data_IF_335723395796
#
_entry.id   IF_335723395796
#
_cell.length_a   1.000
_cell.length_b   1.000
_cell.length_c   1.000
_cell.angle_alpha   90.00
_cell.angle_beta   90.00
_cell.angle_gamma   90.00
#
_symmetry.space_group_name_H-M   'P 1'
#
loop_
_entity.id
_entity.type
_entity.pdbx_description
1 polymer ?
#
# COMPACT_ATOMS: atom_id res chain seq x y z
N UNK A 1 55.23 -31.91 -20.48
CA UNK A 1 56.10 -31.10 -21.62
C UNK A 1 55.83 -29.30 -21.75
N UNK A 2 56.90 -29.35 -22.20
CA UNK A 2 57.51 -27.82 -21.80
C UNK A 2 57.00 -26.89 -22.83
N UNK A 3 57.40 -25.25 -22.28
CA UNK A 3 57.47 -24.49 -23.41
C UNK A 3 58.91 -24.42 -24.47
N UNK A 4 59.07 -23.22 -24.58
CA UNK A 4 58.84 -21.85 -24.12
C UNK A 4 59.38 -20.50 -25.49
N UNK A 5 59.59 -20.07 -25.66
CA UNK A 5 59.72 -18.87 -25.01
C UNK A 5 59.78 -17.51 -25.17
N UNK A 6 61.18 -15.91 -24.65
CA UNK A 6 60.90 -14.79 -24.77
C UNK A 6 61.30 -14.00 -25.85
N UNK A 7 61.91 -13.02 -25.74
CA UNK A 7 62.36 -11.67 -24.82
C UNK A 7 62.52 -10.44 -25.55
N UNK A 8 62.31 -9.57 -24.28
CA UNK A 8 62.83 -8.25 -23.70
C UNK A 8 63.77 -7.06 -25.37
N UNK A 9 63.82 -5.75 -24.18
CA UNK A 9 64.44 -5.14 -24.44
C UNK A 9 64.68 -3.96 -25.22
N UNK A 10 64.74 -2.56 -25.01
CA UNK A 10 65.42 -1.77 -23.71
C UNK A 10 66.08 -0.56 -24.01
N UNK A 11 65.48 0.62 -23.54
CA UNK A 11 66.26 1.79 -24.29
C UNK A 11 66.27 2.98 -23.82
N UNK A 12 66.87 3.87 -22.71
CA UNK A 12 66.59 5.48 -22.25
C UNK A 12 68.13 5.57 -22.53
N UNK A 13 68.85 7.05 -22.78
CA UNK A 13 68.25 8.03 -22.23
C UNK A 13 68.43 9.58 -22.89
N UNK A 14 68.05 10.78 -22.02
CA UNK A 14 69.09 11.81 -21.97
C UNK A 14 70.47 12.31 -22.15
N UNK A 15 70.76 13.54 -21.98
CA UNK A 15 69.78 14.87 -22.14
C UNK A 15 70.57 16.13 -23.10
N UNK A 16 70.15 17.52 -23.24
CA UNK A 16 70.96 18.35 -23.88
C UNK A 16 70.04 20.02 -23.52
N UNK A 17 70.91 20.94 -22.38
CA UNK A 17 70.08 22.47 -22.26
C UNK A 17 71.27 23.09 -22.34
N UNK A 18 71.61 24.34 -22.95
CA UNK A 18 71.90 24.96 -22.38
C UNK A 18 71.12 26.43 -23.16
N UNK A 19 71.09 27.45 -22.70
CA UNK A 19 71.37 29.22 -22.36
C UNK A 19 71.60 29.86 -24.04
N UNK A 20 70.99 31.17 -24.47
CA UNK A 20 70.47 31.87 -23.71
C UNK A 20 70.84 33.07 -24.67
N UNK A 21 70.36 34.38 -24.50
CA UNK A 21 70.74 35.72 -25.16
C UNK A 21 69.76 36.66 -25.72
N UNK A 22 69.46 38.00 -24.96
CA UNK A 22 69.09 38.74 -26.25
C UNK A 22 69.96 39.85 -26.24
N UNK A 23 69.51 41.06 -26.72
CA UNK A 23 68.32 42.03 -26.51
C UNK A 23 67.95 42.71 -28.18
N UNK A 24 67.85 43.17 -28.70
CA UNK A 24 67.99 44.51 -29.33
C UNK A 24 65.88 45.27 -29.78
N UNK A 25 66.34 46.68 -29.43
CA UNK A 25 65.28 48.15 -29.58
C UNK A 25 64.69 48.19 -30.92
N UNK A 26 63.68 48.94 -30.86
CA UNK A 26 63.56 50.27 -32.07
C UNK A 26 63.26 49.97 -33.08
N UNK A 27 61.53 49.85 -33.67
CA UNK A 27 61.35 50.81 -34.63
C UNK A 27 59.51 51.56 -34.38
N UNK A 28 59.34 52.30 -34.01
CA UNK A 28 57.73 52.53 -33.83
C UNK A 28 57.33 52.97 -34.95
N UNK A 29 55.88 52.94 -34.43
CA UNK A 29 54.60 53.56 -35.31
C UNK A 29 52.94 53.16 -34.65
N UNK A 30 52.33 54.42 -33.96
CA UNK A 30 51.27 54.16 -34.04
C UNK A 30 50.00 54.86 -35.16
N UNK A 31 49.19 54.36 -35.36
CA UNK A 31 48.01 54.97 -34.59
C UNK A 31 46.51 54.11 -34.57
N UNK A 32 45.54 54.30 -33.88
CA UNK A 32 44.04 53.93 -33.79
C UNK A 32 43.53 52.25 -34.07
N UNK A 33 42.99 51.78 -33.55
CA UNK A 33 42.20 50.79 -33.14
C UNK A 33 40.77 50.93 -32.24
N UNK A 34 39.71 50.32 -32.52
CA UNK A 34 38.26 51.23 -32.15
C UNK A 34 37.85 50.34 -30.69
N UNK A 35 37.15 51.12 -30.50
CA UNK A 35 36.49 51.28 -28.65
C UNK A 35 35.78 49.79 -28.56
N UNK A 36 36.70 49.55 -27.16
CA UNK A 36 35.79 47.90 -26.17
C UNK A 36 35.29 48.26 -25.56
N UNK A 37 34.02 47.62 -25.46
CA UNK A 37 33.50 47.99 -24.30
C UNK A 37 33.66 47.06 -22.86
N UNK A 38 33.13 47.11 -21.86
CA UNK A 38 33.28 46.57 -20.40
C UNK A 38 32.61 45.34 -20.36
N UNK A 39 33.54 44.34 -19.39
CA UNK A 39 32.77 43.25 -19.60
C UNK A 39 31.92 43.23 -19.01
N UNK A 40 30.72 42.04 -18.69
CA UNK A 40 29.52 41.86 -18.04
C UNK A 40 29.88 41.72 -17.07
N UNK A 41 28.84 41.58 -15.75
CA UNK A 41 29.03 41.55 -14.72
C UNK A 41 28.82 39.86 -14.20
N UNK A 42 29.03 38.92 -13.21
CA UNK A 42 28.93 37.79 -13.03
C UNK A 42 27.82 37.57 -13.01
N UNK A 43 27.21 36.08 -13.26
CA UNK A 43 25.77 35.73 -12.86
C UNK A 43 25.83 35.72 -11.83
N UNK A 44 24.44 36.05 -11.07
CA UNK A 44 23.69 35.92 -9.93
C UNK A 44 23.97 34.40 -9.54
N UNK A 45 23.74 34.52 -7.94
CA UNK A 45 24.27 32.88 -7.33
C UNK A 45 22.99 31.89 -8.02
N UNK A 46 23.20 30.45 -8.18
CA UNK A 46 21.84 30.24 -8.15
C UNK A 46 21.27 30.08 -6.76
N UNK A 47 19.72 30.30 -7.25
CA UNK A 47 18.51 30.41 -6.17
C UNK A 47 19.04 29.23 -4.62
N UNK A 48 18.69 29.54 -3.81
CA UNK A 48 18.91 28.36 -2.78
C UNK A 48 18.25 27.60 -2.96
N UNK A 49 19.11 26.42 -3.18
CA UNK A 49 18.48 24.80 -3.35
C UNK A 49 17.17 24.55 -1.94
N UNK A 50 16.14 24.18 -2.33
CA UNK A 50 15.69 24.07 -1.76
C UNK A 50 15.20 23.05 -0.67
N UNK A 51 15.97 22.97 0.50
CA UNK A 51 15.90 22.21 1.27
C UNK A 51 14.93 20.45 1.28
N UNK A 52 15.43 20.20 0.96
CA UNK A 52 14.71 18.54 0.94
C UNK A 52 14.26 18.25 1.82
N UNK A 53 12.76 18.90 2.31
CA UNK A 53 12.09 18.58 3.80
C UNK A 53 12.18 16.57 3.65
N UNK A 54 12.87 16.44 4.60
CA UNK A 54 12.57 14.11 4.53
C UNK A 54 11.38 14.23 5.82
N UNK A 55 10.92 13.73 5.22
CA UNK A 55 9.42 13.14 6.24
C UNK A 55 9.85 12.44 7.39
N UNK A 56 9.63 13.00 8.27
CA UNK A 56 10.10 12.00 9.57
C UNK A 56 8.97 11.27 10.18
N UNK A 57 10.07 9.76 10.52
CA UNK A 57 8.42 8.77 11.00
C UNK A 57 8.02 9.23 12.70
N UNK A 58 7.34 8.62 13.00
CA UNK A 58 6.75 9.18 14.31
C UNK A 58 5.99 10.62 13.74
N UNK A 59 5.94 11.39 13.74
CA UNK A 59 5.70 12.55 13.38
C UNK A 59 4.45 13.06 12.75
N UNK A 60 3.39 13.98 13.08
CA UNK A 60 2.16 14.46 12.83
C UNK A 60 2.25 15.46 11.63
N UNK A 61 1.71 15.22 10.64
CA UNK A 61 1.97 15.81 9.54
C UNK A 61 0.20 16.41 9.38
N UNK A 62 -0.54 17.20 8.44
CA UNK A 62 -1.53 17.30 7.74
C UNK A 62 -1.41 16.69 6.57
N UNK A 63 -2.01 16.07 6.41
CA UNK A 63 -2.43 14.14 4.96
C UNK A 63 -3.77 14.89 4.16
N UNK A 64 -3.55 15.02 3.01
CA UNK A 64 -4.81 15.37 2.28
C UNK A 64 -5.12 13.63 1.88
N UNK A 65 -6.58 13.82 2.08
CA UNK A 65 -7.41 12.86 1.63
C UNK A 65 -7.97 12.37 0.06
N UNK A 66 -8.30 11.60 0.01
CA UNK A 66 -8.94 11.70 -1.45
C UNK A 66 -9.87 12.13 -1.85
N UNK A 67 -11.24 12.97 -1.04
CA UNK A 67 -11.92 13.94 -1.01
C UNK A 67 -11.48 14.85 -1.29
N UNK A 68 -9.83 15.27 -1.33
CA UNK A 68 -9.74 16.53 -1.42
C UNK A 68 -9.24 17.06 0.16
N UNK A 69 -9.58 16.75 1.14
CA UNK A 69 -10.09 17.34 2.58
C UNK A 69 -8.62 17.01 3.14
N UNK A 70 -8.22 17.67 4.09
CA UNK A 70 -6.93 17.84 5.06
C UNK A 70 -7.17 17.57 6.62
N UNK A 71 -6.59 16.30 6.87
CA UNK A 71 -6.81 15.94 8.32
C UNK A 71 -5.04 15.81 8.87
N UNK A 72 -5.34 15.81 10.32
CA UNK A 72 -3.94 15.79 10.90
C UNK A 72 -3.85 14.23 10.87
N UNK A 73 -2.82 13.54 10.77
CA UNK A 73 -2.06 12.38 10.43
C UNK A 73 -0.83 11.61 10.73
N UNK A 74 -0.60 10.76 11.48
CA UNK A 74 0.75 10.32 12.08
C UNK A 74 1.49 9.36 11.40
N UNK A 75 3.07 9.73 10.69
CA UNK A 75 3.48 9.09 9.95
C UNK A 75 4.10 7.61 10.46
N UNK A 76 3.58 6.65 10.06
CA UNK A 76 3.76 5.40 10.91
C UNK A 76 5.30 4.89 9.90
N UNK A 77 4.83 4.28 9.01
CA UNK A 77 5.88 3.92 8.20
C UNK A 77 6.57 4.94 6.75
N UNK A 78 7.61 4.20 6.17
CA UNK A 78 7.96 4.78 5.04
C UNK A 78 8.15 3.22 4.41
N UNK A 79 8.25 3.51 2.80
CA UNK A 79 8.36 2.63 1.99
C UNK A 79 8.44 3.16 0.08
N UNK A 80 9.45 2.10 -0.55
CA UNK A 80 9.78 2.58 -1.72
C UNK A 80 8.84 1.43 -2.30
N UNK A 81 8.05 2.49 -3.43
CA UNK A 81 6.94 1.05 -4.42
C UNK A 81 7.80 1.03 -5.12
N UNK A 82 8.46 -0.06 -5.93
CA UNK A 82 8.82 -0.40 -6.73
C UNK A 82 7.96 -0.76 -8.28
N UNK A 83 6.66 -1.05 -7.96
CA UNK A 83 5.71 -0.45 -8.87
C UNK A 83 5.51 0.80 -9.43
N UNK A 84 5.87 2.03 -8.95
CA UNK A 84 5.24 3.27 -9.08
C UNK A 84 6.57 3.65 -9.51
N UNK A 85 7.53 3.35 -8.99
CA UNK A 85 8.81 3.65 -8.43
C UNK A 85 8.97 5.24 -7.57
N UNK A 86 7.94 5.39 -6.42
CA UNK A 86 8.28 6.13 -5.64
C UNK A 86 7.96 6.00 -4.16
N UNK A 87 8.12 7.29 -3.35
CA UNK A 87 8.59 6.89 -2.05
C UNK A 87 6.59 7.22 -1.56
N UNK A 88 6.48 6.02 -0.72
CA UNK A 88 4.57 6.16 -0.34
C UNK A 88 5.56 6.03 1.93
N UNK A 89 4.55 6.64 2.37
CA UNK A 89 4.53 6.42 3.55
C UNK A 89 3.38 6.24 4.11
N UNK A 90 2.92 4.96 5.18
CA UNK A 90 1.85 5.03 5.96
C UNK A 90 1.63 5.67 6.78
N UNK A 91 0.11 5.98 6.74
CA UNK A 91 -0.03 7.16 7.79
C UNK A 91 -1.74 6.61 8.71
N UNK A 92 -2.04 6.99 9.88
CA UNK A 92 -2.56 7.09 10.46
C UNK A 92 -3.97 8.49 10.76
N UNK A 93 -4.71 8.39 9.91
CA UNK A 93 -5.39 9.35 10.77
C UNK A 93 -5.97 9.70 12.15
N UNK A 94 -5.80 11.30 12.60
CA UNK A 94 -5.69 11.19 14.38
C UNK A 94 -7.55 10.94 14.46
N UNK A 95 -8.17 10.14 15.41
CA UNK A 95 -9.67 10.05 15.60
C UNK A 95 -10.39 9.52 14.52
N UNK A 96 -9.73 8.80 13.58
CA UNK A 96 -10.22 7.79 12.66
C UNK A 96 -9.45 6.51 13.06
N UNK A 97 -10.91 5.58 12.41
CA UNK A 97 -10.49 4.28 12.65
C UNK A 97 -9.63 3.68 11.45
N UNK A 98 -8.80 2.54 12.02
CA UNK A 98 -7.60 2.12 11.23
C UNK A 98 -7.65 1.54 9.92
N UNK A 99 -9.11 1.26 9.70
CA UNK A 99 -9.42 0.94 8.33
C UNK A 99 -9.46 2.28 7.59
N UNK A 100 -9.22 3.30 7.52
CA UNK A 100 -9.04 4.39 6.92
C UNK A 100 -7.47 4.85 6.83
N UNK A 101 -6.61 4.16 7.72
CA UNK A 101 -5.50 4.62 7.48
C UNK A 101 -4.97 3.95 6.02
N UNK A 102 -3.86 4.58 5.45
CA UNK A 102 -3.37 4.39 3.75
C UNK A 102 -1.45 4.84 3.47
N UNK A 103 -1.90 4.19 2.41
CA UNK A 103 -0.29 4.50 2.24
C UNK A 103 -0.12 6.05 1.04
N UNK A 104 0.49 7.19 1.54
CA UNK A 104 0.18 8.09 1.10
C UNK A 104 1.50 8.59 -0.03
N UNK A 105 1.41 9.33 -0.73
CA UNK A 105 2.92 9.81 -1.55
C UNK A 105 2.97 11.42 -0.71
N UNK A 106 4.34 11.39 -1.07
CA UNK A 106 5.06 12.59 -0.46
C UNK A 106 4.42 14.28 -0.55
N UNK A 107 3.67 14.19 -1.80
CA UNK A 107 3.02 15.14 -2.19
C UNK A 107 1.60 15.40 -1.88
N UNK A 108 0.98 14.17 -1.00
CA UNK A 108 -0.29 14.69 -0.07
C UNK A 108 0.14 14.82 1.49
N UNK A 109 1.38 15.08 1.97
CA UNK A 109 1.78 15.83 3.73
C UNK A 109 2.03 17.17 2.99
N UNK A 110 1.87 17.90 3.94
CA UNK A 110 1.84 19.55 3.95
C UNK A 110 3.38 19.34 4.63
N UNK A 111 4.44 18.99 4.08
CA UNK A 111 5.54 19.48 4.98
C UNK A 111 6.74 20.76 4.71
N UNK A 112 5.96 21.68 4.31
CA UNK A 112 6.74 23.53 5.01
C UNK A 112 6.00 23.48 5.87
N UNK A 113 7.19 23.79 6.92
CA UNK A 113 7.19 23.97 8.92
C UNK A 113 5.94 25.44 8.87
N UNK A 114 5.93 26.34 7.63
CA UNK A 114 5.43 26.95 7.23
C UNK A 114 3.86 26.76 7.58
N UNK A 115 3.48 26.00 6.73
CA UNK A 115 1.64 25.53 6.84
C UNK A 115 1.25 25.21 8.89
N UNK A 116 2.36 24.46 9.62
CA UNK A 116 1.68 24.41 10.87
C UNK A 116 1.01 25.57 11.61
N UNK A 117 2.09 26.44 10.99
CA UNK A 117 1.26 27.75 11.97
C UNK A 117 -0.42 28.73 11.21
N UNK A 118 0.25 28.37 9.62
CA UNK A 118 -0.99 29.16 9.16
C UNK A 118 -2.43 27.92 9.04
N UNK A 119 -2.61 26.62 9.45
CA UNK A 119 -3.34 26.10 9.75
C UNK A 119 -4.19 26.00 10.96
N UNK A 120 -3.24 26.54 11.95
CA UNK A 120 -3.40 27.04 13.80
C UNK A 120 -4.53 28.27 13.31
N UNK A 121 -4.74 29.18 12.43
CA UNK A 121 -5.18 30.26 12.02
C UNK A 121 -6.50 30.18 11.41
N UNK A 122 -6.27 29.32 10.16
CA UNK A 122 -7.76 29.11 9.86
C UNK A 122 -8.31 28.22 10.59
N UNK A 123 -8.17 27.50 11.52
CA UNK A 123 -9.14 26.27 12.67
C UNK A 123 -9.81 27.51 13.25
N UNK A 124 -9.03 28.66 13.80
CA UNK A 124 -9.63 29.50 14.76
C UNK A 124 -10.73 30.54 13.80
N UNK A 125 -10.40 30.20 12.90
CA UNK A 125 -11.47 31.42 12.03
C UNK A 125 -12.77 30.61 11.12
N UNK A 126 -12.35 29.63 11.20
CA UNK A 126 -13.85 28.25 11.33
C UNK A 126 -14.58 27.48 12.42
N UNK A 127 -13.89 27.76 13.44
CA UNK A 127 -14.76 27.17 14.67
C UNK A 127 -15.79 28.38 15.36
N UNK A 128 -16.05 29.42 14.46
CA UNK A 128 -16.69 30.80 15.18
C UNK A 128 -18.26 30.44 15.01
N UNK A 129 -19.09 29.45 14.53
CA UNK A 129 -20.62 29.13 13.63
C UNK A 129 -20.98 28.17 13.53
N UNK A 130 -20.47 27.15 14.34
CA UNK A 130 -21.65 25.89 14.77
C UNK A 130 -22.39 25.55 15.88
N UNK A 131 -23.31 25.68 16.26
CA UNK A 131 -24.14 25.78 17.14
C UNK A 131 -23.55 24.20 17.73
N UNK A 132 -23.35 24.19 19.28
CA UNK A 132 -23.05 22.94 19.77
C UNK A 132 -24.56 22.12 20.13
N UNK A 133 -24.44 21.05 19.17
CA UNK A 133 -25.65 20.05 19.28
C UNK A 133 -25.15 19.19 20.89
N UNK A 134 -26.65 19.00 21.50
CA UNK A 134 -26.35 18.15 23.01
C UNK A 134 -25.84 17.26 22.79
N UNK A 135 -24.80 16.67 23.17
CA UNK A 135 -24.55 15.45 23.12
C UNK A 135 -25.84 14.48 23.94
N UNK A 136 -26.38 13.76 22.96
CA UNK A 136 -27.28 12.78 23.12
C UNK A 136 -26.60 11.37 23.87
N UNK A 137 -26.31 11.41 25.26
CA UNK A 137 -25.84 10.50 25.89
C UNK A 137 -26.94 9.36 25.76
N UNK A 138 -26.50 8.50 25.00
CA UNK A 138 -26.74 7.02 24.58
C UNK A 138 -27.21 6.29 26.14
N UNK A 139 -27.81 6.11 25.76
CA UNK A 139 -28.68 5.11 27.09
C UNK A 139 -27.60 4.26 27.23
N UNK A 140 -27.06 3.20 28.14
CA UNK A 140 -26.37 1.87 28.56
C UNK A 140 -26.54 0.63 27.57
N UNK A 141 -27.97 0.33 27.71
CA UNK A 141 -29.21 -0.40 26.81
C UNK A 141 -29.09 0.24 25.23
N UNK A 142 -28.67 1.06 25.01
CA UNK A 142 -28.86 1.49 23.34
C UNK A 142 -27.30 1.19 23.37
N UNK A 143 -26.30 1.32 23.87
CA UNK A 143 -25.14 1.73 23.59
C UNK A 143 -24.61 0.14 23.12
N UNK A 144 -25.02 -0.55 23.99
CA UNK A 144 -24.99 -2.44 23.87
C UNK A 144 -25.71 -2.78 22.44
N UNK A 145 -27.10 -2.21 22.48
CA UNK A 145 -27.81 -2.90 21.01
C UNK A 145 -26.61 -2.33 19.93
N UNK A 146 -25.92 -1.10 19.77
CA UNK A 146 -25.16 -0.70 19.19
C UNK A 146 -23.88 -1.15 18.86
N UNK A 147 -23.24 -1.85 19.70
CA UNK A 147 -22.02 -2.80 19.96
C UNK A 147 -21.84 -3.78 19.56
N UNK A 148 -23.49 -4.67 19.79
CA UNK A 148 -23.72 -6.09 19.50
C UNK A 148 -24.36 -5.96 18.16
N UNK A 149 -24.92 -5.14 17.20
CA UNK A 149 -25.12 -5.24 16.09
C UNK A 149 -23.89 -4.96 14.94
N UNK A 150 -22.89 -4.03 15.55
CA UNK A 150 -21.60 -3.68 14.85
C UNK A 150 -21.16 -4.62 15.18
N UNK A 151 -20.32 -6.13 15.56
CA UNK A 151 -19.55 -6.79 16.10
C UNK A 151 -18.43 -6.34 17.23
N UNK A 152 -18.64 -4.98 18.11
CA UNK A 152 -17.60 -4.40 18.28
C UNK A 152 -17.64 -5.40 19.37
N UNK A 153 -16.20 -6.20 19.67
CA UNK A 153 -15.58 -6.96 20.30
C UNK A 153 -15.91 -6.34 21.48
N UNK A 154 -16.57 -8.04 22.68
CA UNK A 154 -16.78 -8.02 24.01
C UNK A 154 -15.20 -7.32 24.34
N UNK A 155 -15.16 -6.58 25.66
CA UNK A 155 -14.08 -6.11 25.98
C UNK A 155 -13.28 -6.73 26.43
N UNK A 156 -11.74 -7.13 26.44
CA UNK A 156 -10.41 -7.71 26.14
C UNK A 156 -10.09 -8.04 27.45
N UNK A 157 -10.86 -8.14 28.66
CA UNK A 157 -10.85 -8.34 29.81
C UNK A 157 -11.98 -10.36 29.53
N UNK A 158 -12.88 -10.45 28.63
CA UNK A 158 -13.51 -11.61 28.07
C UNK A 158 -12.66 -12.92 27.35
N UNK A 159 -11.15 -12.61 27.18
CA UNK A 159 -10.94 -13.33 25.81
C UNK A 159 -10.10 -13.88 27.15
N UNK A 160 -9.55 -15.62 26.71
CA UNK A 160 -8.28 -16.18 27.27
C UNK A 160 -7.46 -15.49 26.88
N UNK A 161 -6.11 -15.69 27.91
CA UNK A 161 -4.65 -14.95 27.96
C UNK A 161 -3.66 -15.19 27.08
N UNK A 162 -4.22 -16.60 25.94
CA UNK A 162 -2.92 -16.77 24.67
C UNK A 162 -3.81 -16.44 23.79
N UNK A 163 -5.25 -16.03 23.79
CA UNK A 163 -5.90 -15.89 22.38
C UNK A 163 -5.39 -14.16 22.75
N UNK A 164 -5.82 -13.41 23.62
CA UNK A 164 -4.93 -11.66 24.26
C UNK A 164 -4.07 -11.91 23.68
N UNK A 165 -3.18 -12.61 24.09
CA UNK A 165 -1.75 -12.69 23.55
C UNK A 165 -0.85 -12.48 22.18
N UNK A 166 -1.87 -13.26 21.05
CA UNK A 166 -2.07 -13.68 20.04
C UNK A 166 -2.12 -12.16 19.37
N UNK A 167 -3.39 -12.28 19.68
CA UNK A 167 -3.97 -10.97 19.16
C UNK A 167 -3.21 -9.18 19.60
N UNK A 168 -3.01 -9.45 20.36
CA UNK A 168 -1.59 -7.87 20.78
C UNK A 168 -0.30 -8.58 19.50
N UNK A 169 0.03 -9.55 19.77
CA UNK A 169 1.38 -9.74 19.01
C UNK A 169 0.59 -9.77 17.62
N UNK A 170 -0.15 -10.42 16.72
CA UNK A 170 -1.04 -9.80 15.52
C UNK A 170 -1.67 -8.37 15.29
N UNK A 171 -2.06 -7.48 16.10
CA UNK A 171 -2.21 -6.08 16.42
C UNK A 171 -0.87 -5.41 16.02
N UNK A 172 0.40 -5.90 16.66
CA UNK A 172 1.52 -5.23 16.72
C UNK A 172 2.24 -5.42 15.24
N UNK A 173 2.17 -6.47 14.70
CA UNK A 173 2.46 -7.42 13.27
C UNK A 173 1.88 -6.78 11.95
N UNK A 174 0.65 -6.29 12.51
CA UNK A 174 -0.66 -6.11 11.30
C UNK A 174 -0.66 -4.46 11.41
N UNK A 175 0.08 -3.44 12.18
CA UNK A 175 -0.22 -1.95 12.03
C UNK A 175 0.10 -1.51 10.66
N UNK A 176 0.22 -2.27 9.73
CA UNK A 176 0.93 -1.57 8.32
C UNK A 176 0.43 -2.82 7.41
N UNK A 177 -0.77 -2.52 6.60
CA UNK A 177 -0.94 -2.99 5.84
C UNK A 177 -0.23 -2.76 4.11
N UNK A 178 0.52 -3.81 3.92
CA UNK A 178 1.06 -3.65 2.68
C UNK A 178 0.80 -3.44 1.70
N UNK A 179 -0.48 -4.67 1.31
CA UNK A 179 -1.35 -4.70 0.55
C UNK A 179 -2.62 -3.41 0.52
N UNK A 180 -2.14 -2.30 -0.39
CA UNK A 180 -3.14 -1.39 -0.25
C UNK A 180 -4.43 -1.71 -1.04
N UNK A 181 -4.26 -2.31 -2.39
CA UNK A 181 -5.42 -2.54 -3.40
C UNK A 181 -5.35 -3.37 -4.04
N UNK A 182 -6.17 -4.38 -4.32
CA UNK A 182 -6.43 -5.30 -5.17
C UNK A 182 -7.18 -5.06 -6.37
N UNK A 183 -6.78 -5.42 -7.32
CA UNK A 183 -7.69 -5.61 -8.84
C UNK A 183 -8.26 -7.05 -8.81
N UNK A 184 -9.61 -7.26 -9.00
CA UNK A 184 -10.31 -8.41 -9.01
C UNK A 184 -11.33 -8.11 -9.93
N UNK A 185 -11.40 -8.99 -11.38
CA UNK A 185 -12.49 -8.73 -12.35
C UNK A 185 -12.78 -7.32 -12.99
N UNK A 186 -13.17 -7.02 -12.63
CA UNK A 186 -13.67 -5.26 -13.53
C UNK A 186 -12.95 -4.07 -12.21
N UNK A 187 -13.36 -4.51 -11.07
CA UNK A 187 -13.19 -3.78 -9.88
C UNK A 187 -11.55 -3.73 -9.32
N UNK A 188 -11.09 -2.31 -9.14
CA UNK A 188 -10.19 -1.76 -8.17
C UNK A 188 -10.77 -1.15 -6.42
N UNK A 189 -10.42 -2.31 -5.93
CA UNK A 189 -10.51 -2.37 -4.43
C UNK A 189 -9.57 -1.99 -3.25
N UNK A 190 -9.97 -1.07 -2.30
CA UNK A 190 -8.79 -0.57 -1.69
C UNK A 190 -8.68 -1.81 -0.14
N UNK A 191 -7.78 -2.16 0.43
CA UNK A 191 -7.98 -3.01 1.37
C UNK A 191 -8.03 -2.19 2.89
N UNK A 192 -9.04 -2.87 3.65
CA UNK A 192 -8.89 -2.47 5.12
C UNK A 192 -8.32 -2.75 5.73
N UNK A 193 -7.82 -4.07 6.23
CA UNK A 193 -6.97 -4.75 7.24
C UNK A 193 -5.99 -5.33 6.17
N UNK A 194 -5.17 -5.67 6.95
CA UNK A 194 -3.79 -6.26 6.61
C UNK A 194 -3.98 -7.91 6.13
N UNK A 195 -3.37 -8.29 5.35
CA UNK A 195 -3.84 -10.12 5.15
C UNK A 195 -2.59 -10.38 5.03
N UNK A 196 -2.10 -11.82 5.50
CA UNK A 196 -0.66 -12.50 5.44
C UNK A 196 -0.15 -12.87 4.22
N UNK A 197 -0.58 -12.56 3.04
CA UNK A 197 -0.13 -12.96 1.65
C UNK A 197 1.22 -13.01 1.84
N UNK A 198 1.24 -14.36 1.47
CA UNK A 198 3.61 -15.30 1.41
C UNK A 198 4.16 -14.16 0.82
N UNK A 199 5.54 -14.62 1.59
CA UNK A 199 6.85 -13.91 0.82
C UNK A 199 6.72 -12.56 0.68
N UNK A 200 6.81 -12.32 -1.03
CA UNK A 200 6.65 -11.14 -1.45
C UNK A 200 5.65 -10.50 -1.69
N UNK A 201 4.72 -11.21 -1.93
CA UNK A 201 3.27 -10.67 -2.34
C UNK A 201 2.75 -9.99 -1.50
N UNK A 202 2.82 -10.21 -0.07
CA UNK A 202 2.26 -9.68 1.02
C UNK A 202 3.52 -8.46 0.96
N UNK A 203 3.71 -8.37 0.10
CA UNK A 203 4.97 -6.23 0.16
C UNK A 203 4.54 -5.51 -0.84
N UNK A 204 3.65 -6.26 -1.55
CA UNK A 204 3.04 -5.57 -3.10
C UNK A 204 1.95 -4.46 -2.36
N UNK A 205 2.17 -3.09 -3.12
CA UNK A 205 1.47 -2.34 -2.90
C UNK A 205 0.10 -2.31 -3.60
N UNK A 206 0.18 -3.60 -5.09
CA UNK A 206 -1.43 -3.74 -5.72
C UNK A 206 -1.19 -5.64 -5.66
N UNK A 207 -2.11 -5.95 -5.70
CA UNK A 207 -2.28 -7.06 -5.85
C UNK A 207 -3.49 -7.59 -7.31
N UNK A 208 -3.04 -8.56 -8.28
CA UNK A 208 -3.95 -8.55 -9.38
C UNK A 208 -4.65 -10.28 -8.97
N UNK A 209 -5.87 -10.12 -8.57
CA UNK A 209 -6.67 -11.56 -8.44
C UNK A 209 -7.87 -11.79 -9.73
N UNK A 210 -7.71 -13.44 -9.79
CA UNK A 210 -8.55 -13.60 -10.69
C UNK A 210 -9.81 -13.88 -9.92
N UNK A 211 -10.91 -13.38 -10.36
CA UNK A 211 -12.01 -13.62 -10.02
C UNK A 211 -12.79 -14.48 -9.99
N UNK A 212 -12.20 -15.74 -11.03
CA UNK A 212 -12.93 -17.01 -11.13
C UNK A 212 -12.24 -18.07 -10.40
N UNK A 213 -10.72 -17.91 -10.16
CA UNK A 213 -9.67 -19.27 -9.40
C UNK A 213 -9.03 -18.75 -8.17
N UNK A 214 -9.53 -17.16 -7.85
CA UNK A 214 -8.99 -16.56 -6.71
C UNK A 214 -7.41 -16.13 -6.69
N UNK A 215 -6.57 -17.11 -7.74
CA UNK A 215 -5.47 -16.53 -7.67
C UNK A 215 -4.69 -15.31 -8.11
N UNK A 216 -4.10 -14.83 -6.61
CA UNK A 216 -3.05 -14.04 -6.36
C UNK A 216 -1.68 -13.65 -7.36
N UNK A 217 -1.39 -12.51 -8.10
CA UNK A 217 -0.49 -12.08 -8.40
C UNK A 217 0.25 -11.11 -8.71
N UNK A 218 1.94 -10.54 -8.76
CA UNK A 218 2.04 -9.49 -8.32
C UNK A 218 1.83 -8.18 -9.39
N UNK A 219 1.79 -8.72 -10.41
CA UNK A 219 2.08 -7.96 -12.18
C UNK A 219 0.93 -8.04 -12.80
N UNK A 220 0.54 -6.63 -12.99
CA UNK A 220 -0.38 -6.79 -14.41
C UNK A 220 0.06 -7.69 -15.72
N UNK A 221 1.07 -7.87 -16.06
CA UNK A 221 1.55 -8.81 -17.37
C UNK A 221 1.25 -10.71 -16.81
N UNK A 222 1.63 -10.87 -16.01
CA UNK A 222 0.97 -11.86 -15.56
C UNK A 222 -0.17 -12.47 -15.29
N UNK A 223 -1.24 -11.43 -15.00
CA UNK A 223 -2.83 -11.44 -14.31
C UNK A 223 -3.33 -12.01 -15.97
N UNK A 224 -2.94 -10.71 -16.91
CA UNK A 224 -3.20 -10.62 -18.81
C UNK A 224 -3.10 -12.13 -19.20
N UNK A 225 -1.87 -12.42 -18.70
CA UNK A 225 -1.21 -13.79 -18.97
C UNK A 225 -2.22 -14.52 -18.47
N UNK A 226 -2.68 -14.68 -17.16
CA UNK A 226 -3.57 -16.30 -16.33
C UNK A 226 -4.89 -15.76 -16.86
N UNK A 227 -5.30 -14.35 -17.30
CA UNK A 227 -6.75 -14.60 -17.66
C UNK A 227 -6.91 -15.35 -19.40
N UNK A 228 -6.14 -15.09 -20.01
CA UNK A 228 -5.95 -16.10 -21.73
C UNK A 228 -5.95 -17.31 -21.56
N UNK A 229 -5.64 -17.99 -20.30
CA UNK A 229 -5.01 -19.53 -19.91
C UNK A 229 -6.23 -19.85 -18.71
N UNK A 230 -6.69 -19.03 -18.00
CA UNK A 230 -7.51 -19.63 -17.04
C UNK A 230 -8.36 -19.77 -18.02
N UNK A 231 -9.33 -21.42 -17.30
CA UNK A 231 -10.65 -22.12 -17.39
C UNK A 231 -11.60 -22.42 -17.24
N UNK A 232 -11.04 -21.42 -15.65
CA UNK A 232 -12.21 -21.39 -14.46
C UNK A 232 -13.26 -20.25 -14.79
N UNK A 233 -14.62 -20.51 -14.62
CA UNK A 233 -15.46 -19.58 -15.01
C UNK A 233 -16.86 -19.38 -14.02
N UNK A 234 -16.74 -20.06 -12.67
CA UNK A 234 -17.13 -20.50 -12.03
C UNK A 234 -16.33 -20.94 -10.98
N UNK A 235 -16.65 -21.05 -9.19
CA UNK A 235 -16.08 -21.67 -8.01
C UNK A 235 -16.01 -23.11 -8.45
N UNK A 236 -14.98 -23.77 -7.88
CA UNK A 236 -15.05 -25.15 -7.46
C UNK A 236 -16.11 -25.85 -6.85
N UNK A 237 -16.13 -27.38 -6.50
CA UNK A 237 -17.02 -27.65 -5.89
C UNK A 237 -18.43 -27.70 -6.61
N UNK A 238 -19.46 -28.25 -5.87
CA UNK A 238 -20.89 -27.81 -6.16
C UNK A 238 -21.41 -26.57 -5.91
N UNK A 239 -22.41 -26.77 -7.14
CA UNK A 239 -23.95 -25.82 -7.27
C UNK A 239 -24.68 -26.35 -6.44
N UNK A 240 -25.22 -25.76 -5.53
CA UNK A 240 -26.38 -26.17 -4.42
C UNK A 240 -27.40 -25.52 -4.20
N UNK A 241 -27.52 -24.43 -4.66
CA UNK A 241 -28.68 -23.19 -5.17
C UNK A 241 -28.56 -22.40 -6.59
N UNK A 242 -29.37 -22.71 -7.06
CA UNK A 242 -29.28 -21.94 -8.33
C UNK A 242 -31.02 -21.12 -8.68
N UNK A 243 -30.90 -20.39 -8.70
CA UNK A 243 -31.95 -19.05 -9.09
C UNK A 243 -31.42 -17.69 -9.69
N UNK A 244 -32.54 -17.86 -10.87
CA UNK A 244 -32.28 -16.27 -12.18
C UNK A 244 -30.86 -16.18 -12.20
N UNK A 245 -30.02 -15.39 -11.93
CA UNK A 245 -28.90 -15.33 -11.94
C UNK A 245 -28.03 -15.44 -10.92
N UNK A 246 -28.74 -15.75 -9.71
CA UNK A 246 -27.87 -16.20 -8.50
C UNK A 246 -27.50 -17.72 -8.02
N UNK A 247 -26.50 -18.02 -7.92
CA UNK A 247 -25.87 -19.35 -7.43
C UNK A 247 -25.09 -19.38 -6.98
N UNK A 248 -25.21 -20.55 -5.71
CA UNK A 248 -24.01 -21.03 -4.47
C UNK A 248 -23.79 -22.02 -4.68
N UNK A 249 -22.29 -22.26 -4.46
CA UNK A 249 -21.53 -22.91 -4.79
C UNK A 249 -20.95 -23.64 -3.27
N UNK A 250 -21.14 -24.33 -2.83
CA UNK A 250 -20.66 -25.46 -1.52
C UNK A 250 -19.44 -25.91 -1.90
N UNK A 251 -18.21 -25.58 -1.25
CA UNK A 251 -16.54 -25.56 -1.59
C UNK A 251 -16.23 -26.59 -0.07
N UNK A 252 -15.68 -27.73 -0.11
CA UNK A 252 -14.81 -28.33 0.58
C UNK A 252 -13.48 -27.89 0.77
N UNK A 253 -12.99 -27.65 1.56
CA UNK A 253 -11.74 -27.09 1.84
C UNK A 253 -10.67 -27.38 2.08
N UNK A 254 -11.16 -28.94 2.00
CA UNK A 254 -9.93 -30.26 1.86
C UNK A 254 -9.83 -30.69 0.56
N UNK A 255 -10.86 -30.61 -0.33
CA UNK A 255 -10.81 -30.67 -1.59
C UNK A 255 -10.39 -29.87 -2.16
N UNK A 256 -10.31 -28.42 -2.49
CA UNK A 256 -10.05 -27.29 -2.73
C UNK A 256 -9.39 -26.74 -2.19
N UNK A 257 -8.30 -26.76 -1.52
CA UNK A 257 -7.27 -26.43 0.12
C UNK A 257 -6.97 -24.99 -0.65
N UNK A 258 -6.30 -25.11 -2.10
CA UNK A 258 -5.80 -23.46 -2.87
C UNK A 258 -6.44 -22.63 -2.48
N UNK A 259 -7.93 -22.89 -3.64
CA UNK A 259 -9.06 -21.72 -3.65
C UNK A 259 -9.55 -21.74 -2.20
N UNK A 260 -9.71 -22.14 -1.47
CA UNK A 260 -9.86 -21.70 -0.08
C UNK A 260 -9.54 -20.99 0.83
N UNK A 261 -8.02 -21.39 0.77
CA UNK A 261 -6.72 -20.66 1.30
C UNK A 261 -6.42 -18.89 0.44
N UNK A 262 -6.78 -18.89 -1.06
CA UNK A 262 -6.84 -17.66 -1.82
C UNK A 262 -8.20 -17.24 -1.25
N UNK A 263 -9.36 -17.73 -1.14
CA UNK A 263 -10.56 -17.18 -0.57
C UNK A 263 -10.56 -16.32 0.85
N UNK A 264 -9.67 -16.86 1.43
CA UNK A 264 -9.42 -16.79 3.20
C UNK A 264 -8.37 -15.46 3.07
N UNK A 265 -7.28 -15.68 2.16
CA UNK A 265 -6.36 -14.18 2.15
C UNK A 265 -7.24 -13.22 1.89
N UNK A 266 -8.05 -13.22 0.57
CA UNK A 266 -8.79 -11.98 0.12
C UNK A 266 -9.61 -11.78 0.98
N UNK A 267 -10.64 -12.52 1.67
CA UNK A 267 -11.32 -12.19 2.46
C UNK A 267 -10.48 -11.49 3.81
N UNK A 268 -9.70 -11.53 4.57
CA UNK A 268 -8.88 -11.20 5.25
C UNK A 268 -8.28 -9.89 5.14
N UNK A 269 -8.26 -9.38 4.04
CA UNK A 269 -8.35 -7.43 3.69
C UNK A 269 -9.74 -6.74 3.95
N UNK A 270 -10.91 -7.71 3.99
CA UNK A 270 -12.02 -7.06 4.59
C UNK A 270 -12.11 -7.56 5.88
N UNK A 271 -11.50 -8.40 6.62
CA UNK A 271 -12.31 -8.73 7.93
C UNK A 271 -10.75 -8.99 8.93
N UNK A 272 -10.84 -8.17 10.28
CA UNK A 272 -10.07 -7.94 11.00
C UNK A 272 -9.61 -9.09 11.54
N UNK A 273 -10.41 -9.55 12.74
CA UNK A 273 -9.92 -10.45 13.44
C UNK A 273 -10.17 -12.02 12.86
N UNK A 274 -10.15 -12.30 11.28
CA UNK A 274 -10.24 -13.56 11.23
C UNK A 274 -8.60 -14.36 11.02
N UNK A 275 -8.52 -15.02 12.41
CA UNK A 275 -7.43 -15.74 12.43
C UNK A 275 -7.02 -17.05 11.86
N UNK A 276 -8.14 -17.67 10.91
CA UNK A 276 -7.61 -18.82 9.86
C UNK A 276 -7.65 -18.67 8.42
N UNK A 277 -6.53 -18.61 8.17
CA UNK A 277 -6.30 -18.66 6.47
C UNK A 277 -5.53 -19.52 5.98
N UNK A 278 -4.44 -20.41 6.68
CA UNK A 278 -3.94 -21.23 5.88
C UNK A 278 -4.75 -22.88 5.98
N UNK A 279 -5.15 -22.95 7.09
CA UNK A 279 -5.48 -24.17 7.58
C UNK A 279 -7.27 -23.92 7.28
N UNK A 280 -7.44 -24.93 6.37
CA UNK A 280 -8.96 -25.05 5.87
C UNK A 280 -9.67 -25.89 5.92
N UNK A 281 -9.19 -27.14 6.21
CA UNK A 281 -9.76 -28.30 5.58
C UNK A 281 -10.65 -28.76 6.84
N UNK A 282 -11.16 -28.29 7.83
CA UNK A 282 -12.14 -28.37 8.58
C UNK A 282 -13.08 -26.84 8.29
N UNK A 283 -13.36 -26.57 7.01
CA UNK A 283 -14.16 -25.71 6.77
C UNK A 283 -15.08 -26.01 5.57
N UNK A 284 -16.03 -26.01 5.69
CA UNK A 284 -16.67 -25.75 4.11
C UNK A 284 -17.40 -24.02 4.05
N UNK A 285 -17.06 -23.94 2.95
CA UNK A 285 -17.35 -22.40 2.22
C UNK A 285 -18.28 -22.71 1.19
N UNK A 286 -19.70 -21.30 1.52
CA UNK A 286 -20.56 -21.46 0.60
C UNK A 286 -20.28 -19.96 -0.15
N UNK A 287 -20.17 -19.97 -1.11
CA UNK A 287 -19.46 -18.48 -2.39
C UNK A 287 -21.03 -18.53 -2.49
N UNK A 288 -21.39 -17.39 -2.77
CA UNK A 288 -22.96 -16.42 -3.61
C UNK A 288 -21.86 -15.95 -4.40
N UNK A 289 -22.72 -16.36 -5.85
CA UNK A 289 -22.13 -15.48 -6.82
C UNK A 289 -23.79 -15.20 -7.86
N UNK A 290 -22.97 -14.17 -8.64
CA UNK A 290 -23.97 -13.48 -9.79
C UNK A 290 -23.52 -14.45 -11.20
N UNK A 291 -24.33 -14.50 -12.12
CA UNK A 291 -23.90 -15.53 -12.91
C UNK A 291 -24.64 -14.65 -14.08
N UNK A 292 -23.61 -14.56 -15.50
CA UNK A 292 -23.86 -13.92 -16.58
C UNK A 292 -23.38 -14.73 -17.77
N UNK A 293 -23.28 -14.23 -18.72
CA UNK A 293 -22.67 -15.54 -19.98
C UNK A 293 -21.17 -15.58 -20.00
N UNK A 294 -20.59 -14.94 -19.03
CA UNK A 294 -18.74 -15.28 -19.02
C UNK A 294 -18.98 -16.05 -17.72
N UNK A 295 -19.55 -15.95 -17.02
CA UNK A 295 -19.78 -17.09 -15.58
C UNK A 295 -20.02 -16.70 -14.33
N UNK A 296 -19.66 -17.49 -13.69
CA UNK A 296 -20.42 -17.42 -11.43
C UNK A 296 -18.79 -15.97 -11.47
N UNK A 297 -19.55 -14.61 -11.30
CA UNK A 297 -18.58 -13.87 -10.63
C UNK A 297 -18.79 -13.82 -8.95
N UNK A 298 -18.02 -13.86 -8.46
CA UNK A 298 -17.89 -13.94 -6.47
C UNK A 298 -18.42 -13.06 -6.11
N UNK A 299 -19.79 -12.89 -5.10
CA UNK A 299 -20.23 -11.55 -4.42
C UNK A 299 -19.80 -11.36 -3.10
N UNK A 300 -19.93 -12.73 -2.73
CA UNK A 300 -19.53 -12.68 -1.36
C UNK A 300 -19.29 -14.27 -0.57
N UNK A 301 -19.26 -14.58 0.74
CA UNK A 301 -18.95 -16.05 0.87
C UNK A 301 -19.47 -15.95 2.40
N UNK A 302 -19.87 -17.36 3.10
CA UNK A 302 -19.64 -17.41 4.55
C UNK A 302 -18.87 -19.09 4.33
N UNK A 303 -17.97 -19.07 5.80
CA UNK A 303 -17.73 -20.24 5.93
C UNK A 303 -18.23 -20.82 7.30
N UNK A 304 -18.30 -22.35 7.03
CA UNK A 304 -18.74 -23.02 8.37
C UNK A 304 -17.52 -23.76 8.53
N UNK A 305 -17.66 -24.72 10.21
CA UNK A 305 -17.19 -25.29 10.46
C UNK A 305 -17.74 -26.80 10.40
N UNK A 306 -16.99 -28.17 9.89
CA UNK A 306 -17.51 -29.18 9.68
C UNK A 306 -18.37 -29.94 11.09
N UNK A 307 -17.71 -29.74 12.05
CA UNK A 307 -17.71 -30.21 13.76
C UNK A 307 -17.51 -28.58 14.28
N UNK A 308 -18.48 -27.97 15.02
CA UNK A 308 -18.53 -26.89 15.96
C UNK A 308 -18.77 -27.15 16.98
N UNK A 309 -18.11 -27.00 18.07
CA UNK A 309 -18.38 -27.89 19.69
C UNK A 309 -19.58 -26.66 20.09
N UNK A 310 -19.02 -25.48 19.62
CA UNK A 310 -20.56 -24.59 19.97
C UNK A 310 -21.98 -24.56 19.02
N UNK A 311 -21.50 -25.21 18.04
CA UNK A 311 -22.70 -25.83 17.49
C UNK A 311 -23.15 -24.24 15.92
N UNK A 312 -22.31 -23.48 16.10
CA UNK A 312 -22.19 -22.43 15.06
C UNK A 312 -22.36 -22.58 13.69
N UNK A 313 -23.20 -22.01 12.86
CA UNK A 313 -23.36 -22.35 11.74
C UNK A 313 -23.51 -21.57 10.34
N UNK A 314 -22.32 -20.52 11.25
CA UNK A 314 -21.26 -19.75 10.25
C UNK A 314 -20.38 -19.64 11.31
N UNK A 315 -18.90 -19.57 10.89
CA UNK A 315 -17.58 -19.14 11.20
C UNK A 315 -17.12 -17.52 10.67
N UNK A 316 -17.08 -17.53 9.52
CA UNK A 316 -16.97 -16.05 8.66
C UNK A 316 -18.13 -16.02 8.08
N UNK A 317 -18.41 -14.17 7.63
CA UNK A 317 -18.82 -14.28 6.53
C UNK A 317 -18.61 -12.80 5.75
N UNK A 318 -18.60 -12.81 4.58
CA UNK A 318 -18.26 -11.75 3.83
C UNK A 318 -19.14 -11.10 2.34
N UNK A 319 -19.44 -10.04 2.05
CA UNK A 319 -19.74 -9.49 0.81
C UNK A 319 -18.97 -8.65 0.55
N UNK A 320 -18.25 -8.76 -1.06
CA UNK A 320 -16.59 -8.10 -1.20
C UNK A 320 -17.39 -6.71 -1.09
N UNK A 321 -16.78 -5.78 -1.00
CA UNK A 321 -17.05 -3.93 -1.09
C UNK A 321 -17.69 -3.75 -2.05
N UNK A 322 -17.90 -3.69 -2.99
CA UNK A 322 -18.23 -3.42 -4.32
C UNK A 322 -19.75 -3.39 -4.24
N UNK A 323 -20.10 -4.67 -3.77
CA UNK A 323 -21.52 -5.24 -3.35
C UNK A 323 -22.49 -5.25 -2.16
N UNK A 324 -20.99 -4.01 -1.42
CA UNK A 324 -22.35 -4.19 -0.13
C UNK A 324 -22.85 -2.19 -0.72
N UNK A 325 -23.43 -1.83 0.50
CA UNK A 325 -24.60 -0.84 0.41
C UNK A 325 -24.22 0.72 1.47
#
# INVERSE_FOLDING_TARGET
GPGPEAAAGGGSPEPGRPRGGGPEEAAGRVPTGPSGSPPPPPPPPPPPREAEVTVEIGETYLCRRADGTWHSAEVIQSRLNEQESREEYYVHYVGFNRRLDEWVDKNRLALTKTLKEAVQKSSEQFLGDLPEQPERKITRNQKRKHDEINHVQKTYAEMDPTTAALEKEHEAITKVKYVDKIHIGHFEIDAWYFSPFPEDYGKQPKLWICEFCLKYMKYERTYRLHLGQCQWRQPPGKEIYRKSNISVYEVDGKDHKIYCQNLCLLAKLFLDHKTLYFDVEPFVFYLLTEVDRQGAHIVGYFSKEKESPDGNNVACILTLPPYQR
#
